data_IF_005450273138
#
_entry.id   IF_005450273138
#
_cell.length_a   1.000
_cell.length_b   1.000
_cell.length_c   1.000
_cell.angle_alpha   90.00
_cell.angle_beta   90.00
_cell.angle_gamma   90.00
#
_symmetry.space_group_name_H-M   'P 1'
#
loop_
_entity.id
_entity.type
_entity.pdbx_description
1 polymer ?
#
# COMPACT_ATOMS: atom_id res chain seq x y z
N UNK A 1 7.60 -16.06 23.02
CA UNK A 1 6.37 -16.95 22.63
C UNK A 1 5.72 -17.22 21.29
N UNK A 2 6.79 -17.76 20.59
CA UNK A 2 6.48 -18.11 19.19
C UNK A 2 4.94 -18.86 19.05
N UNK A 3 3.99 -18.59 19.01
CA UNK A 3 2.93 -18.96 18.89
C UNK A 3 2.14 -19.58 17.60
N UNK A 4 3.01 -21.19 17.91
CA UNK A 4 2.73 -21.75 16.49
C UNK A 4 0.91 -22.11 16.19
N UNK A 5 1.12 -21.11 14.50
CA UNK A 5 -0.55 -21.05 14.66
C UNK A 5 -1.20 -22.52 14.36
N UNK A 6 -2.42 -23.07 15.17
CA UNK A 6 -2.92 -24.37 14.36
C UNK A 6 -3.29 -24.52 12.95
N UNK A 7 -3.90 -25.79 12.54
CA UNK A 7 -3.80 -26.25 11.19
C UNK A 7 -4.80 -25.39 10.88
N UNK A 8 -6.53 -25.34 11.57
CA UNK A 8 -7.37 -24.66 10.90
C UNK A 8 -7.15 -23.12 10.85
N UNK A 9 -6.95 -22.12 12.09
CA UNK A 9 -6.58 -21.03 11.77
C UNK A 9 -5.64 -20.45 10.69
N UNK A 10 -4.60 -21.48 10.63
CA UNK A 10 -3.88 -21.45 9.31
C UNK A 10 -4.39 -21.52 8.12
N UNK A 11 -5.53 -22.63 8.06
CA UNK A 11 -6.61 -22.57 6.65
C UNK A 11 -7.02 -21.52 6.64
N UNK A 12 -7.80 -21.04 7.80
CA UNK A 12 -8.53 -19.60 7.57
C UNK A 12 -8.34 -18.75 6.85
N UNK A 13 -6.81 -18.60 7.29
CA UNK A 13 -5.80 -17.35 7.12
C UNK A 13 -5.59 -17.41 5.66
N UNK A 14 -5.58 -18.44 4.95
CA UNK A 14 -5.48 -18.94 3.63
C UNK A 14 -6.80 -18.59 2.97
N UNK A 15 -7.57 -19.26 3.60
CA UNK A 15 -9.19 -19.32 2.64
C UNK A 15 -9.59 -18.07 2.44
N UNK A 16 -9.05 -17.26 3.16
CA UNK A 16 -9.70 -15.47 2.85
C UNK A 16 -9.24 -15.06 2.02
N UNK A 17 -8.00 -15.26 0.84
CA UNK A 17 -7.92 -14.85 -0.07
C UNK A 17 -8.16 -15.52 -1.41
N UNK A 18 -8.15 -14.99 -2.29
CA UNK A 18 -8.21 -15.65 -3.70
C UNK A 18 -7.55 -16.73 -4.09
N UNK A 19 -7.52 -17.54 -4.83
CA UNK A 19 -6.65 -18.57 -5.18
C UNK A 19 -6.29 -18.17 -6.71
N UNK A 20 -4.77 -17.65 -7.33
CA UNK A 20 -4.58 -16.90 -8.36
C UNK A 20 -4.64 -18.46 -9.78
N UNK A 21 -4.22 -19.25 -9.41
CA UNK A 21 -3.92 -20.33 -9.58
C UNK A 21 -4.99 -21.64 -9.70
N UNK A 22 -6.01 -21.55 -9.44
CA UNK A 22 -7.35 -22.70 -9.43
C UNK A 22 -8.83 -21.85 -9.43
N UNK A 23 -8.33 -20.46 -9.56
CA UNK A 23 -9.74 -19.59 -9.30
C UNK A 23 -10.50 -19.76 -8.06
N UNK A 24 -10.13 -20.61 -7.24
CA UNK A 24 -10.50 -20.86 -6.08
C UNK A 24 -11.15 -19.45 -5.46
N UNK A 25 -12.25 -18.96 -5.15
CA UNK A 25 -12.71 -18.06 -4.42
C UNK A 25 -11.95 -17.93 -2.93
N UNK A 26 -12.58 -16.55 -2.72
CA UNK A 26 -12.18 -16.20 -1.22
C UNK A 26 -13.23 -17.68 -0.14
N UNK A 27 -13.06 -17.93 1.03
CA UNK A 27 -13.63 -19.00 1.93
C UNK A 27 -13.28 -20.37 1.07
N UNK A 28 -13.37 -20.20 -0.33
CA UNK A 28 -13.18 -21.82 -0.27
C UNK A 28 -11.87 -22.27 -0.35
N UNK A 29 -11.61 -23.91 -0.75
CA UNK A 29 -9.92 -24.09 -0.36
C UNK A 29 -10.18 -24.62 -1.95
N UNK A 30 -8.51 -25.32 -1.91
CA UNK A 30 -7.99 -24.86 -3.47
C UNK A 30 -8.36 -26.05 -4.24
N UNK A 31 -8.48 -25.90 -5.75
CA UNK A 31 -9.20 -26.94 -6.57
C UNK A 31 -7.90 -27.75 -7.45
N UNK A 32 -8.42 -28.91 -7.05
CA UNK A 32 -7.12 -29.88 -8.71
C UNK A 32 -7.70 -30.08 -9.62
N UNK A 33 -6.55 -30.39 -10.86
CA UNK A 33 -7.35 -30.17 -12.11
C UNK A 33 -8.53 -31.07 -11.80
N UNK A 34 -8.54 -32.23 -12.00
CA UNK A 34 -9.47 -33.10 -11.76
C UNK A 34 -11.00 -33.32 -10.64
N UNK A 35 -11.06 -31.65 -10.78
CA UNK A 35 -12.33 -31.34 -9.72
C UNK A 35 -12.03 -31.82 -8.13
N UNK A 36 -11.91 -32.36 -7.77
CA UNK A 36 -11.67 -32.50 -6.24
C UNK A 36 -10.97 -31.61 -5.42
N UNK A 37 -10.87 -31.71 -4.46
CA UNK A 37 -10.54 -30.67 -3.20
C UNK A 37 -8.33 -30.85 -3.32
N UNK A 38 -8.40 -30.49 -3.61
CA UNK A 38 -6.47 -30.38 -3.66
C UNK A 38 -6.17 -30.74 -2.22
N UNK A 39 -5.12 -31.13 -2.31
CA UNK A 39 -4.42 -32.07 -1.42
C UNK A 39 -3.67 -31.01 -0.11
N UNK A 40 -3.10 -29.81 -1.30
CA UNK A 40 -2.25 -28.84 -0.61
C UNK A 40 -2.80 -27.86 -0.97
N UNK A 41 -2.88 -26.29 -0.27
CA UNK A 41 -3.36 -25.28 -0.96
C UNK A 41 -1.90 -24.83 -1.93
N UNK A 42 -2.30 -24.23 -2.90
CA UNK A 42 -1.14 -23.59 -3.91
C UNK A 42 -0.56 -22.33 -3.82
N UNK A 43 1.01 -22.60 -3.47
CA UNK A 43 1.95 -21.38 -3.00
C UNK A 43 1.25 -19.90 -3.55
N UNK A 44 1.38 -19.52 -4.54
CA UNK A 44 0.57 -18.38 -5.27
C UNK A 44 -0.35 -17.90 -4.19
N UNK A 45 -1.11 -18.74 -3.48
CA UNK A 45 -2.88 -18.70 -2.64
C UNK A 45 -1.79 -17.82 -1.66
N UNK A 46 -1.20 -18.06 -1.13
CA UNK A 46 -0.71 -17.35 0.85
C UNK A 46 0.66 -17.72 0.36
N UNK A 47 1.56 -17.18 -0.31
CA UNK A 47 2.91 -16.33 -0.56
C UNK A 47 2.86 -15.17 -0.47
N UNK A 48 1.43 -14.35 -0.13
CA UNK A 48 1.61 -12.94 0.48
C UNK A 48 1.47 -12.73 1.24
N UNK A 49 1.38 -14.06 2.15
CA UNK A 49 0.77 -13.28 3.78
C UNK A 49 1.99 -13.48 4.67
N UNK A 50 2.90 -12.83 4.73
CA UNK A 50 3.58 -12.59 5.87
C UNK A 50 4.14 -13.50 6.78
N UNK A 51 3.18 -14.12 7.18
CA UNK A 51 2.95 -15.27 8.82
C UNK A 51 3.72 -16.58 7.61
N UNK A 52 3.21 -16.48 6.62
CA UNK A 52 3.14 -18.17 5.29
C UNK A 52 4.11 -18.11 4.57
N UNK A 53 4.70 -17.25 4.18
CA UNK A 53 5.31 -17.18 2.89
C UNK A 53 6.60 -17.87 2.84
N UNK A 54 7.22 -18.04 4.15
CA UNK A 54 9.02 -18.72 4.03
C UNK A 54 9.15 -20.39 4.67
N UNK A 55 7.55 -20.70 4.67
CA UNK A 55 7.70 -21.98 5.11
C UNK A 55 6.97 -23.42 4.12
N UNK A 56 7.18 -24.51 4.85
CA UNK A 56 7.32 -25.60 3.34
C UNK A 56 5.36 -25.48 2.97
N UNK A 57 5.18 -26.22 1.87
CA UNK A 57 4.31 -26.19 1.52
C UNK A 57 2.91 -26.89 2.65
N UNK A 58 1.65 -26.00 2.79
CA UNK A 58 0.63 -25.95 3.21
C UNK A 58 -0.20 -27.23 3.03
N UNK A 59 -0.17 -27.85 3.86
CA UNK A 59 -1.76 -29.17 3.67
C UNK A 59 -2.75 -28.45 3.82
N UNK A 60 -3.89 -28.83 2.88
CA UNK A 60 -5.33 -29.14 3.60
C UNK A 60 -5.98 -29.66 4.65
N UNK A 61 -6.41 -29.06 5.62
CA UNK A 61 -6.44 -29.76 7.34
C UNK A 61 -7.77 -30.93 6.37
N UNK A 62 -7.50 -32.22 7.07
CA UNK A 62 -8.35 -32.83 7.03
C UNK A 62 -10.20 -32.85 7.19
N UNK A 63 -11.05 -32.36 8.33
CA UNK A 63 -11.63 -31.04 8.23
C UNK A 63 -11.85 -30.49 6.73
N UNK A 64 -11.41 -30.04 5.92
CA UNK A 64 -11.59 -29.57 4.72
C UNK A 64 -11.91 -30.55 3.20
N UNK A 65 -11.73 -31.85 3.69
CA UNK A 65 -12.34 -33.06 2.76
C UNK A 65 -11.33 -33.30 1.79
N UNK A 66 -10.16 -33.11 1.74
CA UNK A 66 -9.32 -33.26 0.54
C UNK A 66 -9.17 -34.64 -0.57
N UNK A 67 -9.45 -34.35 -1.40
CA UNK A 67 -9.60 -35.85 -2.56
C UNK A 67 -11.25 -35.52 -2.41
N UNK A 68 -11.92 -35.23 -2.22
CA UNK A 68 -13.73 -35.16 -2.48
C UNK A 68 -14.00 -33.88 -3.34
N UNK A 69 -15.22 -34.35 -3.66
CA UNK A 69 -15.66 -33.61 -5.14
C UNK A 69 -15.87 -31.85 -4.66
N UNK A 70 -15.01 -31.26 -5.05
CA UNK A 70 -14.77 -30.04 -4.99
C UNK A 70 -16.10 -28.96 -5.10
N UNK A 71 -16.44 -28.33 -3.73
CA UNK A 71 -17.72 -27.33 -3.71
C UNK A 71 -17.08 -26.09 -3.52
N UNK A 72 -17.33 -24.59 -4.40
CA UNK A 72 -16.95 -23.58 -3.29
C UNK A 72 -17.48 -23.68 -2.12
N UNK A 73 -16.31 -23.49 -1.15
CA UNK A 73 -17.18 -22.83 -0.05
C UNK A 73 -17.85 -21.43 -0.14
N UNK A 74 -18.13 -21.49 0.82
CA UNK A 74 -18.75 -20.23 1.59
C UNK A 74 -17.90 -19.15 1.13
N UNK A 75 -18.24 -17.98 0.20
CA UNK A 75 -17.58 -16.78 0.85
C UNK A 75 -17.42 -16.26 2.59
N UNK A 76 -16.15 -16.22 2.74
CA UNK A 76 -16.49 -15.65 4.55
C UNK A 76 -17.03 -14.35 4.23
N UNK A 77 -18.30 -14.83 4.39
CA UNK A 77 -18.75 -14.13 5.07
C UNK A 77 -18.97 -13.82 6.69
N UNK A 78 -18.50 -12.98 7.15
CA UNK A 78 -19.19 -12.62 8.28
C UNK A 78 -20.33 -13.51 8.88
N UNK A 79 -20.21 -13.77 9.83
CA UNK A 79 -21.59 -14.40 10.32
C UNK A 79 -22.92 -14.27 9.62
N UNK A 80 -23.72 -15.34 9.28
CA UNK A 80 -25.41 -14.89 8.76
C UNK A 80 -26.23 -13.81 9.51
N UNK A 81 -25.97 -13.80 11.05
CA UNK A 81 -26.33 -13.23 12.00
C UNK A 81 -25.92 -11.46 12.31
N UNK A 82 -25.07 -11.65 11.28
CA UNK A 82 -23.99 -10.23 11.55
C UNK A 82 -24.69 -9.65 9.76
N UNK A 83 -25.16 -10.40 8.74
CA UNK A 83 -25.10 -9.98 7.29
C UNK A 83 -27.08 -10.03 7.75
N UNK A 84 -27.58 -10.15 8.35
CA UNK A 84 -29.38 -9.66 8.59
C UNK A 84 -29.86 -8.38 9.52
N UNK A 85 -28.21 -7.51 9.14
CA UNK A 85 -28.38 -6.79 9.89
C UNK A 85 -28.53 -5.28 8.93
N UNK A 86 -29.34 -4.41 8.69
CA UNK A 86 -29.74 -3.28 8.00
C UNK A 86 -28.78 -2.12 8.66
N UNK A 87 -27.69 -1.95 7.98
CA UNK A 87 -26.90 -0.55 7.87
C UNK A 87 -25.99 -0.69 9.31
N UNK A 88 -25.37 -1.52 9.71
CA UNK A 88 -24.40 -1.25 10.74
C UNK A 88 -23.93 -0.19 11.22
N UNK A 89 -23.33 0.39 12.35
CA UNK A 89 -22.45 0.94 12.99
C UNK A 89 -21.21 1.07 13.69
N UNK A 90 -20.20 1.52 12.84
CA UNK A 90 -18.91 1.04 13.23
C UNK A 90 -18.41 1.83 13.96
N UNK A 91 -18.27 2.36 14.85
CA UNK A 91 -17.61 3.28 15.57
C UNK A 91 -15.71 3.22 15.32
N UNK A 92 -15.13 4.40 15.20
CA UNK A 92 -13.72 4.33 15.57
C UNK A 92 -13.41 6.11 15.98
N UNK A 93 -12.72 5.43 16.97
CA UNK A 93 -11.66 6.39 18.15
C UNK A 93 -10.25 7.02 18.23
N UNK A 94 -9.61 8.04 18.36
CA UNK A 94 -8.53 7.78 18.17
C UNK A 94 -7.93 8.61 19.08
N UNK A 95 -7.08 8.75 19.36
CA UNK A 95 -5.80 9.09 20.45
C UNK A 95 -4.58 9.49 20.11
N UNK A 96 -4.21 11.08 20.16
CA UNK A 96 -2.68 11.19 19.91
C UNK A 96 -2.20 11.96 21.15
N UNK A 97 -1.09 10.52 21.99
CA UNK A 97 -0.39 10.34 23.07
C UNK A 97 -0.88 11.24 24.47
N UNK A 98 -1.24 11.06 25.25
CA UNK A 98 -1.91 11.25 26.80
C UNK A 98 -2.94 12.07 26.47
N UNK A 99 -4.17 10.63 27.03
CA UNK A 99 -4.99 10.37 28.14
C UNK A 99 -6.49 11.76 27.45
N UNK A 100 -6.43 12.02 26.18
CA UNK A 100 -7.54 13.01 25.89
C UNK A 100 -8.60 12.40 25.47
N UNK A 101 -9.43 12.14 26.57
CA UNK A 101 -10.81 12.11 26.21
C UNK A 101 -11.48 11.10 25.53
N UNK A 102 -10.70 9.64 25.52
CA UNK A 102 -10.89 8.17 25.00
C UNK A 102 -11.92 7.95 25.58
N UNK A 103 -12.05 7.78 26.53
CA UNK A 103 -13.47 7.51 27.48
C UNK A 103 -14.71 8.47 27.12
N UNK A 104 -14.55 9.37 26.61
CA UNK A 104 -15.93 10.11 26.36
C UNK A 104 -16.10 10.08 24.68
N UNK A 105 -15.29 9.70 24.30
CA UNK A 105 -15.48 9.17 22.92
C UNK A 105 -15.93 8.06 22.79
N UNK A 106 -15.53 6.85 23.25
CA UNK A 106 -16.42 5.83 23.40
C UNK A 106 -17.55 6.11 23.69
N UNK A 107 -17.64 6.86 25.29
CA UNK A 107 -19.31 6.98 25.63
C UNK A 107 -20.52 7.23 24.54
N UNK A 108 -19.40 7.90 23.74
CA UNK A 108 -20.29 8.79 22.83
C UNK A 108 -20.88 7.80 21.31
N UNK A 109 -19.79 6.85 21.20
CA UNK A 109 -19.79 6.04 20.41
C UNK A 109 -20.84 5.08 20.61
N UNK A 110 -21.26 4.30 21.88
CA UNK A 110 -21.60 3.63 22.63
C UNK A 110 -23.23 4.26 22.38
N UNK A 111 -23.31 5.64 23.04
CA UNK A 111 -25.01 6.01 22.53
C UNK A 111 -25.12 6.26 21.60
N UNK A 112 -24.30 6.33 20.38
CA UNK A 112 -24.76 6.27 19.14
C UNK A 112 -25.41 4.87 18.68
N UNK A 113 -25.20 3.79 19.17
CA UNK A 113 -25.89 2.61 19.07
C UNK A 113 -24.40 1.92 17.92
N UNK A 114 -23.21 2.16 18.45
CA UNK A 114 -22.40 1.78 17.51
C UNK A 114 -21.82 -0.14 17.75
N UNK A 115 -22.20 -1.09 17.12
CA UNK A 115 -21.73 -2.52 17.09
C UNK A 115 -20.55 -2.98 17.50
N UNK A 116 -19.88 -2.32 17.04
CA UNK A 116 -18.32 -2.55 17.24
C UNK A 116 -17.48 -1.29 17.64
N UNK A 117 -16.70 -1.03 18.21
CA UNK A 117 -15.76 0.12 18.22
C UNK A 117 -14.64 -0.07 18.55
N UNK A 118 -13.07 0.29 17.25
CA UNK A 118 -11.94 0.65 17.03
C UNK A 118 -11.42 1.68 17.98
N UNK A 119 -10.27 1.72 18.40
CA UNK A 119 -9.51 2.46 19.59
C UNK A 119 -8.13 2.86 18.92
N UNK A 120 -8.17 3.84 18.13
CA UNK A 120 -6.33 3.93 17.62
C UNK A 120 -5.65 5.00 18.62
N UNK A 121 -4.28 4.16 19.06
CA UNK A 121 -3.47 4.70 20.22
C UNK A 121 -2.47 4.83 19.64
N UNK A 122 -2.35 4.86 18.28
CA UNK A 122 -0.72 5.85 17.58
C UNK A 122 -0.60 6.73 17.75
N UNK A 123 0.61 7.13 17.74
CA UNK A 123 0.95 8.57 17.70
C UNK A 123 1.12 9.14 16.39
N UNK A 124 1.37 10.55 16.39
CA UNK A 124 1.26 11.34 15.13
C UNK A 124 1.90 10.81 14.14
N UNK A 125 3.02 10.15 14.70
CA UNK A 125 4.12 10.10 13.70
C UNK A 125 4.29 8.50 12.92
N UNK A 126 2.99 7.61 13.53
CA UNK A 126 3.28 6.41 12.54
C UNK A 126 2.26 6.50 11.96
N UNK A 127 3.01 6.01 10.62
CA UNK A 127 1.78 6.16 9.43
C UNK A 127 1.14 4.53 8.99
N UNK A 128 0.74 3.95 10.07
CA UNK A 128 0.34 2.65 9.94
C UNK A 128 -0.81 2.89 11.02
N UNK A 129 -2.12 2.38 10.53
CA UNK A 129 -3.34 2.66 11.37
C UNK A 129 -4.08 1.37 11.57
N UNK A 130 -4.00 0.54 12.09
CA UNK A 130 -4.09 -1.11 12.29
C UNK A 130 -5.41 -1.14 12.42
N UNK A 131 -5.39 -0.12 13.58
CA UNK A 131 -7.58 -0.20 14.12
C UNK A 131 -8.55 0.39 12.68
N UNK A 132 -8.20 1.38 12.54
CA UNK A 132 -8.60 1.90 11.09
C UNK A 132 -9.33 1.14 10.10
N UNK A 133 -8.00 0.54 9.82
CA UNK A 133 -8.07 -0.79 8.52
C UNK A 133 -8.21 -1.37 9.38
N UNK A 134 -8.64 -2.34 10.33
CA UNK A 134 -9.62 -3.23 10.79
C UNK A 134 -10.98 -2.55 10.96
N UNK A 135 -11.44 -1.74 10.89
CA UNK A 135 -12.81 -1.19 11.28
C UNK A 135 -13.46 -1.00 10.14
N UNK A 136 -12.78 -0.25 8.78
CA UNK A 136 -12.70 -0.56 7.45
C UNK A 136 -13.33 -2.59 6.87
N UNK A 137 -12.27 -2.82 7.11
CA UNK A 137 -12.20 -4.38 6.64
C UNK A 137 -13.78 -5.33 7.33
N UNK A 138 -14.46 -4.44 8.41
CA UNK A 138 -15.21 -5.19 9.03
C UNK A 138 -16.62 -4.72 8.44
N UNK A 139 -16.45 -3.18 7.85
CA UNK A 139 -17.40 -2.56 7.24
C UNK A 139 -17.96 -3.29 6.01
N UNK A 140 -18.99 -3.43 5.77
CA UNK A 140 -19.81 -3.88 4.54
C UNK A 140 -20.60 -2.97 3.73
N UNK A 141 -21.04 -3.06 2.34
CA UNK A 141 -22.14 -1.84 1.59
C UNK A 141 -23.05 -1.38 2.47
N UNK A 142 -23.04 -0.33 2.65
CA UNK A 142 -24.37 0.44 3.18
C UNK A 142 -23.70 0.20 4.57
N UNK A 143 -23.03 -0.13 5.51
CA UNK A 143 -22.30 0.01 7.25
C UNK A 143 -22.18 1.70 7.16
N UNK A 144 -22.24 1.89 8.25
CA UNK A 144 -22.09 3.44 8.69
C UNK A 144 -20.36 3.65 9.72
N UNK A 145 -19.62 3.79 9.18
CA UNK A 145 -18.53 4.51 10.18
C UNK A 145 -18.93 5.70 10.61
N UNK A 146 -18.88 5.31 11.85
CA UNK A 146 -18.95 6.85 13.15
C UNK A 146 -18.04 6.81 13.33
N UNK A 147 -17.66 8.66 13.49
CA UNK A 147 -16.64 8.90 14.34
C UNK A 147 -16.88 9.90 15.15
N UNK A 148 -16.59 10.62 16.19
CA UNK A 148 -16.99 11.46 17.08
C UNK A 148 -17.07 12.87 16.76
N UNK A 149 -15.71 13.59 16.01
CA UNK A 149 -15.69 14.18 15.25
C UNK A 149 -14.62 14.33 14.42
N UNK A 150 -14.83 14.81 12.80
CA UNK A 150 -14.23 14.81 11.81
C UNK A 150 -12.42 14.72 11.95
N UNK A 151 -12.03 15.46 13.06
CA UNK A 151 -10.52 15.40 13.00
C UNK A 151 -10.06 13.80 14.12
N UNK A 152 -10.82 13.08 14.20
CA UNK A 152 -10.74 11.92 14.66
C UNK A 152 -10.70 10.40 13.22
N UNK A 153 -11.19 11.33 12.01
CA UNK A 153 -10.90 10.16 10.84
C UNK A 153 -9.59 10.83 10.38
N UNK A 154 -9.33 11.41 10.52
CA UNK A 154 -7.87 11.79 9.79
C UNK A 154 -7.08 12.68 10.30
N UNK A 155 -5.08 12.84 10.99
CA UNK A 155 -4.68 13.72 10.97
C UNK A 155 -4.10 15.03 10.10
N UNK A 156 -4.35 15.11 9.45
CA UNK A 156 -4.28 15.99 8.41
C UNK A 156 -5.78 16.01 7.50
N UNK A 157 -5.69 17.18 6.36
CA UNK A 157 -6.47 17.06 5.16
C UNK A 157 -6.41 15.76 4.61
N UNK A 158 -5.05 16.03 4.19
CA UNK A 158 -4.87 14.47 2.96
C UNK A 158 -5.82 13.11 3.62
N UNK A 159 -4.95 12.55 4.56
CA UNK A 159 -5.62 11.63 4.83
C UNK A 159 -6.82 11.99 5.40
N UNK A 160 -7.93 12.56 5.60
CA UNK A 160 -9.45 12.85 5.86
C UNK A 160 -9.85 12.80 4.57
N UNK A 161 -9.17 13.19 3.52
CA UNK A 161 -9.75 13.05 1.99
C UNK A 161 -9.78 11.69 1.43
N UNK A 162 -8.17 11.33 1.71
CA UNK A 162 -8.36 9.94 1.42
C UNK A 162 -9.53 8.70 2.14
N UNK A 163 -9.12 8.69 3.31
CA UNK A 163 -10.42 8.55 4.18
C UNK A 163 -11.82 8.95 3.62
N UNK A 164 -12.15 9.42 2.83
CA UNK A 164 -13.34 9.74 2.48
C UNK A 164 -13.91 9.35 1.37
N UNK A 165 -12.60 9.58 0.38
CA UNK A 165 -12.64 8.84 -0.72
C UNK A 165 -13.00 7.07 -0.71
N UNK A 166 -11.99 6.45 0.14
CA UNK A 166 -12.40 4.94 0.40
C UNK A 166 -13.53 4.60 0.99
N UNK A 167 -13.97 5.43 1.80
CA UNK A 167 -15.54 5.07 2.00
C UNK A 167 -16.46 5.37 1.00
N UNK A 168 -16.15 6.24 0.09
CA UNK A 168 -17.60 6.14 -0.89
C UNK A 168 -17.57 5.51 -1.94
N UNK A 169 -16.14 5.08 -2.39
CA UNK A 169 -15.59 3.97 -3.13
C UNK A 169 -16.02 2.25 -2.65
N UNK A 170 -16.53 1.81 -1.57
CA UNK A 170 -16.94 1.20 -0.91
C UNK A 170 -17.99 0.98 -0.41
N UNK A 171 -18.95 2.19 -0.73
CA UNK A 171 -20.17 2.48 -0.76
C UNK A 171 -20.68 2.56 0.97
N UNK A 172 -20.05 2.78 1.60
CA UNK A 172 -19.94 3.04 3.56
C UNK A 172 -20.29 4.38 3.53
N UNK A 173 -21.09 4.81 4.16
CA UNK A 173 -21.84 6.11 4.67
C UNK A 173 -20.54 6.44 6.11
N UNK A 174 -20.32 7.77 6.59
CA UNK A 174 -19.97 8.47 7.08
C UNK A 174 -21.01 8.98 8.17
N UNK A 175 -20.94 8.84 9.37
CA UNK A 175 -21.33 9.79 10.19
C UNK A 175 -20.62 9.92 11.22
N UNK A 176 -21.36 11.75 11.62
CA UNK A 176 -20.04 12.42 12.53
C UNK A 176 -21.03 13.05 13.50
N UNK A 177 -20.58 12.47 14.56
CA UNK A 177 -21.39 12.95 16.48
C UNK A 177 -21.55 14.24 16.57
N UNK A 178 -20.88 15.44 16.66
CA UNK A 178 -20.48 16.26 16.67
C UNK A 178 -19.13 17.04 16.08
N UNK A 179 -19.68 18.39 16.20
CA UNK A 179 -18.99 19.58 15.31
C UNK A 179 -19.84 20.14 14.60
N UNK A 180 -19.81 20.79 13.70
CA UNK A 180 -20.32 22.03 12.63
C UNK A 180 -20.59 21.32 11.22
N UNK A 181 -19.99 19.89 11.33
CA UNK A 181 -20.56 18.79 10.07
C UNK A 181 -21.19 17.48 11.19
N UNK A 182 -21.63 18.06 11.85
CA UNK A 182 -22.54 16.33 12.57
C UNK A 182 -23.67 16.09 11.66
N UNK A 183 -23.58 14.82 11.66
CA UNK A 183 -24.62 14.04 10.53
C UNK A 183 -24.08 12.96 10.35
N UNK A 184 -24.86 12.26 9.42
CA UNK A 184 -24.84 11.07 8.76
C UNK A 184 -24.62 11.49 6.82
N UNK A 185 -23.41 11.10 6.36
CA UNK A 185 -23.59 11.23 5.13
C UNK A 185 -23.46 10.09 4.12
N UNK A 186 -24.61 9.96 3.17
CA UNK A 186 -24.10 8.95 2.45
C UNK A 186 -23.95 9.13 1.15
N UNK A 187 -22.83 8.26 0.61
CA UNK A 187 -22.40 8.67 -0.92
C UNK A 187 -23.08 8.99 -1.76
N UNK A 188 -23.76 7.62 -2.03
CA UNK A 188 -25.09 7.82 -2.70
C UNK A 188 -26.72 8.59 -2.55
N UNK A 189 -26.33 9.45 -1.46
CA UNK A 189 -27.48 9.90 -1.19
C UNK A 189 -27.56 11.80 -1.17
N UNK A 190 -28.34 12.18 -0.58
CA UNK A 190 -27.91 13.43 0.06
C UNK A 190 -26.95 14.23 0.64
N UNK A 191 -26.30 13.17 1.28
CA UNK A 191 -24.52 13.10 1.97
C UNK A 191 -23.68 13.34 0.51
N UNK A 192 -23.67 12.81 -0.56
CA UNK A 192 -22.75 13.00 -1.72
C UNK A 192 -21.81 14.30 -1.59
N UNK A 193 -22.88 15.39 -1.38
CA UNK A 193 -22.18 16.37 -1.67
C UNK A 193 -20.72 16.90 -0.64
N UNK A 194 -20.45 15.87 0.49
CA UNK A 194 -19.34 16.48 1.56
C UNK A 194 -18.33 15.11 0.78
N UNK A 195 -18.24 13.85 -0.11
CA UNK A 195 -17.53 13.15 -0.78
C UNK A 195 -17.02 14.12 -1.95
N UNK A 196 -18.00 14.68 -3.12
CA UNK A 196 -17.17 15.70 -4.19
C UNK A 196 -16.58 16.64 -3.58
N UNK A 197 -17.22 17.26 -2.14
CA UNK A 197 -16.00 18.46 -1.72
C UNK A 197 -14.80 17.80 -1.14
N UNK A 198 -14.68 16.92 -0.34
CA UNK A 198 -13.43 16.46 -0.16
C UNK A 198 -12.90 15.68 -1.65
N UNK A 199 -13.20 15.14 -2.71
CA UNK A 199 -13.12 14.89 -4.55
C UNK A 199 -12.62 15.67 -4.60
N UNK A 200 -13.04 17.33 -4.41
CA UNK A 200 -12.40 18.64 -5.56
C UNK A 200 -11.37 18.83 -4.64
N UNK A 201 -11.14 18.51 -3.13
CA UNK A 201 -10.47 19.10 -2.49
C UNK A 201 -9.12 18.48 -2.71
N UNK A 202 -9.11 17.05 -2.93
CA UNK A 202 -8.20 16.10 -3.10
C UNK A 202 -7.23 16.47 -4.43
N UNK A 203 -8.15 17.03 -5.43
CA UNK A 203 -7.71 17.33 -6.95
C UNK A 203 -6.50 18.71 -6.32
N UNK A 204 -6.81 19.89 -5.59
CA UNK A 204 -6.23 20.79 -5.40
C UNK A 204 -4.81 20.58 -4.94
N UNK A 205 -5.65 19.95 -3.59
CA UNK A 205 -3.70 19.66 -2.93
C UNK A 205 -2.99 18.85 -3.61
N UNK A 206 -3.66 17.81 -4.68
CA UNK A 206 -2.45 17.55 -5.46
C UNK A 206 -1.43 17.93 -6.41
N UNK A 207 -2.12 19.26 -6.91
CA UNK A 207 -2.00 20.29 -7.35
C UNK A 207 -0.67 21.42 -6.88
N UNK A 208 -0.90 21.28 -6.07
CA UNK A 208 -0.15 22.04 -4.81
C UNK A 208 1.13 21.34 -4.32
N UNK A 209 0.93 20.04 -4.09
CA UNK A 209 2.22 19.30 -3.70
C UNK A 209 2.87 19.05 -5.32
N UNK A 210 2.24 19.04 -6.46
CA UNK A 210 3.24 19.12 -7.79
C UNK A 210 3.89 20.95 -8.40
N UNK A 211 2.89 21.77 -8.18
CA UNK A 211 3.56 23.44 -8.13
C UNK A 211 4.53 23.26 -7.06
N UNK A 212 4.65 23.07 -5.65
CA UNK A 212 5.97 23.31 -4.83
C UNK A 212 6.88 21.94 -5.43
N UNK A 213 6.76 21.16 -5.73
CA UNK A 213 7.69 20.20 -5.94
C UNK A 213 8.75 21.40 -7.33
N UNK A 214 7.74 21.77 -7.99
CA UNK A 214 8.67 22.22 -9.08
C UNK A 214 9.14 23.75 -8.20
N UNK A 215 8.69 24.20 -7.91
CA UNK A 215 9.20 25.76 -7.29
C UNK A 215 10.69 25.32 -6.43
N UNK A 216 10.66 23.96 -5.69
CA UNK A 216 11.77 23.78 -4.95
C UNK A 216 12.42 23.24 -5.72
N UNK A 217 12.68 22.74 -7.08
CA UNK A 217 13.50 22.08 -8.06
C UNK A 217 14.11 23.45 -8.58
N UNK A 218 13.17 24.40 -9.30
CA UNK A 218 13.66 25.57 -9.60
C UNK A 218 14.81 25.80 -8.65
N UNK A 219 14.39 26.34 -7.31
CA UNK A 219 15.13 26.22 -6.27
C UNK A 219 16.46 26.36 -6.00
N UNK A 220 15.89 24.69 -6.04
CA UNK A 220 17.66 23.48 -6.22
C UNK A 220 18.33 24.42 -7.35
N UNK A 221 17.89 23.88 -9.05
CA UNK A 221 18.65 24.24 -9.91
C UNK A 221 19.47 25.14 -10.08
N UNK A 222 18.87 26.78 -9.33
CA UNK A 222 20.05 28.13 -9.00
C UNK A 222 20.74 27.72 -8.33
N UNK A 223 20.62 27.11 -6.73
CA UNK A 223 21.74 26.80 -6.33
C UNK A 223 22.65 25.94 -6.85
N UNK A 224 22.81 25.49 -8.24
CA UNK A 224 23.43 24.67 -8.99
C UNK A 224 23.01 23.34 -8.45
N UNK A 225 22.13 23.00 -7.75
CA UNK A 225 21.84 21.25 -7.74
C UNK A 225 20.35 21.12 -8.79
N UNK A 226 21.24 19.97 -9.72
CA UNK A 226 20.61 20.00 -10.96
C UNK A 226 20.21 18.67 -10.87
N UNK A 227 19.95 17.96 -9.87
CA UNK A 227 19.18 16.60 -9.81
C UNK A 227 20.01 15.92 -10.51
N UNK A 228 19.30 14.38 -10.64
CA UNK A 228 19.75 13.20 -11.74
C UNK A 228 20.45 12.54 -11.08
N UNK A 229 20.67 11.36 -11.21
CA UNK A 229 22.02 10.55 -11.25
C UNK A 229 23.22 10.86 -11.38
N UNK A 230 24.30 10.79 -10.44
CA UNK A 230 25.64 10.66 -10.54
C UNK A 230 26.50 10.77 -11.40
N UNK A 231 26.90 11.10 -12.69
CA UNK A 231 28.06 10.73 -13.66
C UNK A 231 29.03 9.90 -13.01
N UNK A 232 28.80 8.63 -13.90
CA UNK A 232 29.60 7.15 -13.54
C UNK A 232 30.98 7.44 -13.76
N UNK A 233 31.46 8.60 -13.63
CA UNK A 233 32.93 8.65 -14.20
C UNK A 233 33.48 10.21 -13.83
N UNK A 234 33.83 10.06 -12.90
CA UNK A 234 34.57 11.26 -12.36
C UNK A 234 35.70 11.76 -12.94
N UNK A 235 36.05 13.02 -12.26
CA UNK A 235 37.66 13.94 -12.91
C UNK A 235 38.43 12.81 -12.95
N UNK A 236 39.03 12.45 -12.04
CA UNK A 236 40.13 11.50 -11.43
C UNK A 236 39.80 9.86 -12.39
N UNK A 237 38.48 9.60 -12.29
CA UNK A 237 38.78 8.11 -12.88
C UNK A 237 38.99 8.22 -14.60
N UNK A 238 38.35 9.83 -15.06
CA UNK A 238 38.53 10.13 -16.53
C UNK A 238 39.97 10.58 -17.00
N UNK A 239 40.90 10.91 -15.50
CA UNK A 239 42.00 11.34 -16.13
C UNK A 239 43.11 10.09 -16.00
N UNK A 240 42.33 8.82 -15.16
CA UNK A 240 43.18 7.19 -15.35
C UNK A 240 42.76 6.64 -16.37
N UNK A 241 41.45 6.87 -17.56
CA UNK A 241 41.01 6.53 -18.43
C UNK A 241 41.92 6.97 -19.66
N UNK A 242 41.98 8.40 -19.70
CA UNK A 242 43.01 9.49 -20.47
C UNK A 242 44.59 8.69 -20.72
N UNK A 243 45.14 8.89 -19.47
CA UNK A 243 46.25 8.11 -19.57
C UNK A 243 46.42 6.26 -19.94
N UNK A 244 45.71 5.38 -19.53
CA UNK A 244 45.61 4.41 -19.94
C UNK A 244 45.29 3.99 -21.74
N UNK A 245 44.68 4.86 -21.81
CA UNK A 245 44.29 5.11 -23.63
C UNK A 245 45.52 5.65 -24.13
N UNK A 246 46.15 6.31 -23.84
CA UNK A 246 47.20 6.89 -24.16
C UNK A 246 48.75 6.02 -24.06
N UNK A 247 48.42 5.02 -23.58
CA UNK A 247 49.50 3.85 -22.97
C UNK A 247 49.00 2.35 -24.06
N UNK A 248 47.91 2.54 -25.20
CA UNK A 248 47.62 1.81 -25.98
C UNK A 248 46.70 0.68 -25.11
N UNK A 249 45.56 0.66 -23.88
CA UNK A 249 45.32 -0.15 -23.69
C UNK A 249 43.84 -0.46 -24.06
N UNK A 250 43.13 -1.41 -24.50
CA UNK A 250 41.97 -1.50 -24.95
C UNK A 250 40.64 -0.96 -23.76
N UNK A 251 39.64 -0.68 -24.70
CA UNK A 251 38.93 0.17 -24.13
C UNK A 251 37.57 -1.20 -23.03
N UNK A 252 37.91 -2.00 -23.32
CA UNK A 252 37.87 -3.34 -22.72
C UNK A 252 38.22 -3.39 -21.13
N UNK A 253 39.68 -3.31 -21.40
CA UNK A 253 40.69 -3.26 -20.45
C UNK A 253 40.29 -2.46 -18.98
N UNK A 254 40.31 -1.00 -20.17
CA UNK A 254 40.17 0.09 -19.09
C UNK A 254 38.80 -0.12 -18.40
N UNK A 255 37.68 -0.50 -18.96
CA UNK A 255 36.41 -0.46 -18.46
C UNK A 255 36.59 -1.39 -17.34
N UNK A 256 37.23 -2.72 -17.59
CA UNK A 256 36.93 -3.20 -16.07
C UNK A 256 38.00 -3.11 -15.26
N UNK A 257 39.39 -2.46 -15.54
CA UNK A 257 39.76 -1.85 -14.32
C UNK A 257 38.98 -0.98 -13.58
N UNK A 258 38.75 0.33 -14.44
CA UNK A 258 37.34 1.25 -13.68
C UNK A 258 36.06 0.83 -12.75
N UNK A 259 35.88 -0.37 -13.32
CA UNK A 259 34.51 -0.84 -12.50
C UNK A 259 33.49 -0.61 -13.70
N UNK A 260 33.18 0.18 -14.45
CA UNK A 260 32.24 0.77 -15.24
C UNK A 260 32.00 -0.16 -16.56
N UNK A 261 30.80 0.25 -16.85
CA UNK A 261 30.66 0.08 -18.39
C UNK A 261 31.16 0.37 -19.64
N UNK A 262 31.50 -0.58 -20.76
CA UNK A 262 32.01 0.08 -21.72
C UNK A 262 31.43 1.15 -22.58
N UNK A 263 30.11 0.57 -22.02
CA UNK A 263 29.54 1.90 -23.26
C UNK A 263 29.57 3.37 -22.53
N UNK A 264 29.78 3.49 -21.19
CA UNK A 264 29.64 4.82 -20.59
C UNK A 264 31.17 5.39 -20.64
N UNK A 265 31.81 4.27 -20.84
CA UNK A 265 33.55 4.57 -21.19
C UNK A 265 33.42 5.24 -22.63
N UNK A 266 32.74 4.79 -23.40
CA UNK A 266 33.06 5.27 -25.00
C UNK A 266 32.08 6.57 -25.03
N UNK A 267 31.12 6.60 -24.14
CA UNK A 267 30.45 7.67 -24.37
C UNK A 267 31.31 8.93 -23.76
N UNK A 268 31.59 8.55 -22.68
CA UNK A 268 32.88 9.73 -21.89
C UNK A 268 33.98 10.07 -22.53
N UNK A 269 34.64 9.39 -23.33
CA UNK A 269 35.76 9.26 -24.00
C UNK A 269 35.19 10.05 -25.32
N UNK A 270 34.07 9.83 -26.30
CA UNK A 270 33.84 10.92 -27.20
C UNK A 270 33.38 12.18 -26.89
N UNK A 271 32.84 12.42 -26.20
CA UNK A 271 32.22 13.77 -25.28
C UNK A 271 33.71 14.54 -24.40
N UNK A 272 34.90 14.26 -24.28
CA UNK A 272 35.96 14.61 -24.03
C UNK A 272 37.28 15.20 -25.12
N UNK A 273 37.01 14.03 -26.27
CA UNK A 273 37.60 14.09 -27.53
C UNK A 273 36.81 15.70 -28.38
N UNK A 274 35.66 15.32 -28.55
CA UNK A 274 34.79 16.67 -29.09
C UNK A 274 34.90 17.71 -28.22
N UNK A 275 34.80 17.71 -26.92
CA UNK A 275 35.26 18.95 -26.93
C UNK A 275 36.59 19.62 -26.35
N UNK A 276 37.95 19.07 -26.60
CA UNK A 276 39.04 19.50 -26.57
C UNK A 276 39.34 19.39 -28.15
N UNK A 277 38.86 18.39 -29.34
CA UNK A 277 39.36 18.39 -30.72
C UNK A 277 38.04 19.03 -31.55
N UNK A 278 37.14 19.32 -30.88
CA UNK A 278 35.99 19.51 -31.83
C UNK A 278 35.38 18.33 -33.27
N UNK A 279 36.15 17.13 -32.67
CA UNK A 279 35.67 15.87 -33.59
C UNK A 279 36.04 15.03 -33.00
N UNK A 280 35.42 13.65 -32.87
CA UNK A 280 35.35 12.36 -32.08
C UNK A 280 36.95 11.36 -33.26
N UNK A 281 37.70 11.25 -31.71
CA UNK A 281 38.84 10.74 -32.35
C UNK A 281 38.10 9.08 -32.82
N UNK A 282 38.71 8.51 -33.95
CA UNK A 282 38.26 6.94 -34.37
C UNK A 282 38.23 5.99 -32.78
N UNK A 283 37.82 5.19 -32.94
CA UNK A 283 38.49 4.10 -31.84
C UNK A 283 39.40 3.02 -32.52
N UNK A 284 40.58 3.17 -32.11
CA UNK A 284 41.80 2.49 -32.71
C UNK A 284 41.29 0.81 -32.36
N UNK A 285 41.39 0.18 -32.83
CA UNK A 285 41.24 -1.43 -33.64
C UNK A 285 41.76 -2.17 -32.55
#
# INVERSE_FOLDING_TARGET
MDGDLDEITRAELIEREPCPRCGAPPGSVCRANSGVVAVDYHTGRYGKIPALKSGPAIRIPAARGPGRTWQPGPEPGLDPELLARAGDRIGYARVSSKGQDLAGQVRLLKKAGCVRIYVEKVGTREKIRPEYNAALADLRPADTLTVTMLDRLGRNMVELITSAQDLAERDHRLEILTGPLAGTYDPQGAGKVLFVVFAAMAEVEREFIHERTLIGLDTAAANGNRGGRPPAIDGDMLAVALRRRDAEESVTSIARYLGIGRSTLYRTLAAYDEAIYGETLPPEK
#
